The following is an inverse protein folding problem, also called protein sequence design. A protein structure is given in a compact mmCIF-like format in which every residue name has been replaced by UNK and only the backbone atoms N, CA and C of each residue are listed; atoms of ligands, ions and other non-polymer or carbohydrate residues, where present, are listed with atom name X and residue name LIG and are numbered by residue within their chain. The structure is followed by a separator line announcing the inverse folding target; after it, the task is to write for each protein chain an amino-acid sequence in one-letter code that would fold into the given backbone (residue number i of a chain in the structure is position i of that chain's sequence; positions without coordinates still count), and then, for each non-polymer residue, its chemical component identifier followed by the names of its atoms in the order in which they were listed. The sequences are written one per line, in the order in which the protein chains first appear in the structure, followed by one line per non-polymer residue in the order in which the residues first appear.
data_IF_254964230316
#
_entry.id   IF_254964230316
#
_cell.length_a   1.000
_cell.length_b   1.000
_cell.length_c   1.000
_cell.angle_alpha   90.00
_cell.angle_beta   90.00
_cell.angle_gamma   90.00
#
_symmetry.space_group_name_H-M   'P 1'
#
loop_
_entity.id
_entity.type
_entity.pdbx_description
1 polymer ?
#
# COMPACT_ATOMS: atom_id res chain seq x y z
N UNK A 1 -21.24 1.61 -13.05
CA UNK A 1 -19.71 1.78 -13.38
C UNK A 1 -18.51 1.48 -12.52
N UNK A 2 -17.73 0.43 -12.80
CA UNK A 2 -16.39 0.47 -11.78
C UNK A 2 -15.59 1.62 -12.18
N UNK A 3 -14.67 1.94 -11.38
CA UNK A 3 -13.59 2.63 -12.18
C UNK A 3 -12.67 1.28 -12.51
N UNK A 4 -11.76 1.89 -14.00
CA UNK A 4 -11.32 0.94 -14.76
C UNK A 4 -9.96 1.75 -14.78
N UNK A 5 -8.86 0.71 -15.81
CA UNK A 5 -7.74 1.27 -16.35
C UNK A 5 -8.47 1.04 -18.43
N UNK A 6 -9.12 1.25 -18.44
CA UNK A 6 -9.55 1.64 -19.73
C UNK A 6 -9.19 -0.13 -20.51
N UNK A 7 -8.52 -0.93 -20.06
CA UNK A 7 -8.42 -2.31 -20.30
C UNK A 7 -10.14 -3.59 -20.58
N UNK A 8 -10.48 -3.11 -19.00
CA UNK A 8 -11.93 -4.25 -19.08
C UNK A 8 -12.45 -2.86 -18.29
N UNK A 9 -13.69 -3.01 -18.49
CA UNK A 9 -14.82 -1.92 -18.14
C UNK A 9 -15.88 -3.00 -17.27
N UNK A 10 -15.81 -2.66 -15.86
CA UNK A 10 -17.32 -3.30 -15.38
C UNK A 10 -18.52 -2.90 -14.68
N UNK A 11 -19.15 -3.70 -14.23
CA UNK A 11 -19.91 -2.85 -12.73
C UNK A 11 -21.37 -3.72 -12.74
N UNK A 12 -22.46 -3.48 -12.44
CA UNK A 12 -23.65 -4.39 -11.99
C UNK A 12 -24.32 -3.89 -12.73
N UNK A 13 -25.55 -4.46 -13.19
CA UNK A 13 -27.15 -4.22 -13.41
C UNK A 13 -27.79 -5.67 -13.53
N UNK A 14 -29.40 -5.01 -13.36
CA UNK A 14 -30.40 -6.04 -13.44
C UNK A 14 -30.02 -7.51 -14.60
N UNK A 15 -29.97 -8.41 -13.70
CA UNK A 15 -29.79 -10.00 -14.81
C UNK A 15 -30.46 -10.15 -16.06
N UNK A 16 -29.90 -10.30 -17.25
CA UNK A 16 -30.18 -10.27 -18.24
C UNK A 16 -30.29 -8.71 -18.92
N UNK A 17 -30.47 -7.82 -18.56
CA UNK A 17 -30.23 -6.45 -19.15
C UNK A 17 -28.95 -6.55 -19.66
N UNK A 18 -29.27 -5.54 -20.94
CA UNK A 18 -27.78 -5.40 -21.75
C UNK A 18 -28.04 -3.41 -21.51
N UNK A 19 -26.23 -3.58 -20.79
CA UNK A 19 -25.49 -2.67 -20.95
C UNK A 19 -24.77 -1.83 -21.85
N UNK A 20 -25.24 -0.63 -22.24
CA UNK A 20 -24.85 -0.17 -23.75
C UNK A 20 -23.98 1.08 -23.13
N UNK A 21 -22.29 1.08 -23.54
CA UNK A 21 -21.13 1.90 -23.10
C UNK A 21 -21.12 3.05 -23.83
N UNK A 22 -21.10 4.20 -23.81
CA UNK A 22 -20.44 4.90 -24.94
C UNK A 22 -19.80 6.23 -23.96
N UNK A 23 -19.05 6.53 -25.01
CA UNK A 23 -17.61 8.05 -24.66
C UNK A 23 -18.87 9.49 -23.79
N UNK A 24 -17.76 10.07 -23.57
CA UNK A 24 -18.55 11.68 -23.22
C UNK A 24 -18.68 12.22 -24.19
N UNK A 25 -18.57 11.54 -25.29
CA UNK A 25 -19.40 12.83 -26.54
C UNK A 25 -20.69 11.91 -27.34
N UNK A 26 -20.97 10.56 -26.24
CA UNK A 26 -21.87 9.90 -27.02
C UNK A 26 -21.92 8.68 -28.01
N UNK A 27 -20.52 9.10 -28.76
CA UNK A 27 -20.12 7.68 -29.57
C UNK A 27 -20.23 6.50 -28.98
N UNK A 28 -20.60 5.30 -29.61
CA UNK A 28 -20.69 3.89 -29.07
C UNK A 28 -19.02 3.05 -28.80
N UNK A 29 -18.76 2.66 -27.71
CA UNK A 29 -17.82 2.15 -27.01
C UNK A 29 -18.49 0.48 -27.47
N UNK A 30 -19.51 0.18 -27.20
CA UNK A 30 -19.87 -1.34 -27.13
C UNK A 30 -20.69 -1.91 -25.96
N UNK A 31 -21.36 -3.16 -26.19
CA UNK A 31 -22.62 -3.21 -25.61
C UNK A 31 -22.41 -4.63 -25.00
N UNK A 32 -22.70 -5.03 -23.92
CA UNK A 32 -22.66 -5.99 -23.10
C UNK A 32 -23.98 -6.62 -22.41
N UNK A 33 -24.68 -8.29 -21.84
CA UNK A 33 -24.93 -8.20 -21.42
C UNK A 33 -24.86 -8.37 -19.35
N UNK A 34 -25.56 -8.41 -18.96
CA UNK A 34 -25.40 -8.61 -17.65
C UNK A 34 -25.70 -10.09 -16.78
N UNK A 35 -25.10 -10.92 -16.27
CA UNK A 35 -25.27 -12.33 -16.88
C UNK A 35 -26.14 -12.83 -15.23
N UNK A 36 -26.54 -13.84 -15.09
CA UNK A 36 -27.58 -13.99 -14.16
C UNK A 36 -27.42 -13.85 -12.80
N UNK A 37 -26.01 -13.09 -12.17
CA UNK A 37 -25.99 -12.81 -10.95
C UNK A 37 -26.08 -10.82 -11.15
N UNK A 38 -26.04 -10.65 -12.43
CA UNK A 38 -26.20 -8.97 -12.56
C UNK A 38 -24.66 -8.11 -12.68
N UNK A 39 -23.99 -9.33 -12.55
CA UNK A 39 -22.50 -8.61 -12.85
C UNK A 39 -22.12 -8.74 -14.25
N UNK A 40 -21.49 -7.51 -14.96
CA UNK A 40 -21.14 -7.53 -16.32
C UNK A 40 -19.62 -7.41 -16.64
N UNK A 41 -18.66 -7.31 -17.79
CA UNK A 41 -17.63 -7.30 -18.15
C UNK A 41 -17.27 -6.81 -19.63
N UNK A 42 -16.93 -5.81 -20.14
CA UNK A 42 -16.34 -5.31 -21.25
C UNK A 42 -15.39 -5.13 -21.78
N UNK A 43 -14.44 -6.18 -22.60
CA UNK A 43 -13.12 -5.36 -23.10
C UNK A 43 -13.18 -4.93 -24.47
N UNK A 44 -12.81 -4.00 -24.61
CA UNK A 44 -12.62 -3.14 -25.64
C UNK A 44 -11.37 -3.93 -26.56
N UNK A 45 -11.94 -3.65 -27.86
CA UNK A 45 -10.37 -4.70 -28.46
C UNK A 45 -9.01 -3.34 -28.52
N UNK A 46 -8.81 -2.43 -28.23
CA UNK A 46 -7.57 -1.38 -27.63
C UNK A 46 -7.90 -1.28 -26.24
N UNK A 47 -7.25 -1.01 -25.70
CA UNK A 47 -7.72 -0.06 -23.80
C UNK A 47 -7.94 1.10 -24.60
N UNK A 48 -9.09 1.59 -23.79
CA UNK A 48 -9.06 2.96 -23.70
C UNK A 48 -8.23 4.01 -23.14
N UNK A 49 -7.72 5.32 -24.10
CA UNK A 49 -6.94 5.96 -23.13
C UNK A 49 -7.58 6.32 -21.87
N UNK A 50 -6.40 7.00 -21.13
CA UNK A 50 -6.21 7.77 -20.13
C UNK A 50 -7.44 9.31 -19.99
N UNK A 51 -8.14 9.31 -19.41
CA UNK A 51 -9.31 10.30 -19.41
C UNK A 51 -10.15 10.26 -20.56
N UNK A 52 -10.49 8.85 -20.71
CA UNK A 52 -11.77 8.91 -21.83
C UNK A 52 -12.59 8.61 -20.41
N UNK A 53 -13.85 9.44 -20.56
CA UNK A 53 -15.24 9.21 -20.19
C UNK A 53 -15.84 7.92 -20.65
N UNK A 54 -16.24 7.01 -20.01
CA UNK A 54 -17.12 5.90 -20.17
C UNK A 54 -18.36 6.18 -19.58
N UNK A 55 -19.94 6.32 -20.02
CA UNK A 55 -21.60 6.19 -19.66
C UNK A 55 -21.64 5.08 -20.17
N UNK A 56 -22.89 4.39 -19.06
CA UNK A 56 -23.47 3.21 -18.95
C UNK A 56 -24.94 3.25 -18.84
N UNK A 57 -25.34 2.69 -19.77
CA UNK A 57 -26.90 2.92 -19.08
C UNK A 57 -27.33 1.55 -19.34
N UNK A 58 -28.29 0.69 -18.66
CA UNK A 58 -28.88 -0.68 -18.84
C UNK A 58 -30.28 -0.80 -19.10
N UNK A 59 -30.45 -1.43 -19.88
CA UNK A 59 -32.33 -1.18 -20.60
C UNK A 59 -32.60 -3.15 -20.33
N UNK A 60 -33.23 -3.30 -19.24
CA UNK A 60 -34.13 -4.71 -18.92
C UNK A 60 -34.73 -5.26 -20.52
N UNK A 61 -34.83 -6.72 -20.46
CA UNK A 61 -35.37 -7.59 -21.27
C UNK A 61 -36.93 -6.78 -21.94
N UNK A 62 -37.71 -6.44 -21.03
CA UNK A 62 -39.17 -5.64 -21.43
C UNK A 62 -38.78 -4.33 -21.67
N UNK A 63 -37.58 -3.89 -22.02
CA UNK A 63 -36.99 -2.46 -22.67
C UNK A 63 -37.36 -1.00 -21.71
N UNK A 64 -37.44 -1.67 -21.16
CA UNK A 64 -37.24 -0.75 -19.87
C UNK A 64 -35.39 0.12 -19.55
N UNK A 65 -35.25 1.78 -19.18
CA UNK A 65 -34.01 1.71 -19.58
C UNK A 65 -33.67 2.53 -18.33
N UNK A 66 -32.43 2.64 -17.87
CA UNK A 66 -31.97 3.14 -16.36
C UNK A 66 -30.98 4.51 -16.67
N UNK A 67 -31.48 5.23 -15.68
CA UNK A 67 -30.57 6.17 -15.62
C UNK A 67 -28.98 6.34 -16.05
N UNK A 68 -28.38 7.09 -16.82
CA UNK A 68 -26.74 7.00 -17.15
C UNK A 68 -25.81 7.14 -15.71
N UNK A 69 -24.93 5.76 -15.67
CA UNK A 69 -23.69 6.56 -14.72
C UNK A 69 -22.22 6.07 -15.58
N UNK A 70 -21.65 6.60 -15.29
CA UNK A 70 -20.18 7.33 -15.65
C UNK A 70 -19.20 6.93 -15.15
N UNK A 71 -17.81 6.49 -15.81
CA UNK A 71 -16.94 6.74 -14.88
C UNK A 71 -15.57 7.24 -15.67
N UNK A 72 -14.71 7.56 -15.38
CA UNK A 72 -13.44 7.94 -15.91
C UNK A 72 -12.16 7.18 -16.02
N UNK A 73 -11.54 6.28 -17.50
CA UNK A 73 -10.35 5.69 -17.50
C UNK A 73 -9.01 6.73 -16.61
N UNK A 74 -8.72 5.64 -15.82
CA UNK A 74 -7.81 5.88 -15.15
C UNK A 74 -6.07 4.54 -15.48
N UNK A 75 -5.62 5.26 -16.66
CA UNK A 75 -4.38 3.89 -16.82
C UNK A 75 -3.03 4.38 -16.46
N UNK A 76 -3.21 5.30 -15.88
CA UNK A 76 -1.48 5.74 -14.48
C UNK A 76 -1.56 4.96 -13.48
N UNK A 77 -0.30 4.53 -13.68
CA UNK A 77 0.22 3.37 -12.38
C UNK A 77 0.40 4.50 -11.14
N UNK A 78 0.05 4.18 -9.53
CA UNK A 78 0.25 4.96 -8.81
C UNK A 78 2.09 4.82 -8.87
N UNK A 79 2.84 6.41 -7.88
CA UNK A 79 4.08 5.99 -7.54
C UNK A 79 4.46 4.55 -6.83
N UNK A 80 6.03 4.28 -6.92
CA UNK A 80 6.65 3.03 -5.43
C UNK A 80 5.79 3.24 -4.48
N UNK A 81 4.84 2.29 -3.71
CA UNK A 81 5.52 2.74 -2.14
C UNK A 81 6.59 2.95 -1.24
N UNK A 82 6.55 4.13 -0.59
CA UNK A 82 7.92 3.61 0.68
C UNK A 82 7.21 2.94 1.48
N UNK A 83 8.58 1.92 2.05
CA UNK A 83 8.42 1.03 2.98
C UNK A 83 9.51 1.72 3.55
N UNK A 84 9.25 2.15 5.08
CA UNK A 84 9.92 2.40 6.48
C UNK A 84 10.53 1.71 7.10
N UNK A 85 11.84 2.17 7.35
CA UNK A 85 12.71 0.77 8.24
C UNK A 85 11.67 -0.25 9.73
N UNK A 86 12.16 -1.09 9.57
CA UNK A 86 11.18 -1.81 10.56
C UNK A 86 12.24 -3.00 11.25
N UNK A 87 11.86 -3.37 12.55
CA UNK A 87 11.94 -4.23 13.17
C UNK A 87 11.47 -5.29 13.04
N UNK A 88 10.68 -5.67 11.84
CA UNK A 88 9.78 -6.95 11.36
C UNK A 88 8.32 -6.89 12.12
N UNK A 89 8.18 -6.57 13.14
CA UNK A 89 6.69 -6.65 13.92
C UNK A 89 5.90 -5.95 13.65
N UNK A 90 6.10 -4.43 12.78
CA UNK A 90 5.16 -3.84 12.09
C UNK A 90 5.96 -3.32 10.69
N UNK A 91 5.47 -3.59 9.82
CA UNK A 91 5.35 -3.18 8.53
C UNK A 91 4.70 -2.01 8.29
N UNK A 92 5.14 -0.60 7.77
CA UNK A 92 4.84 0.47 7.21
C UNK A 92 5.58 1.14 6.41
N UNK A 93 5.04 2.93 5.66
CA UNK A 93 5.06 2.92 4.96
C UNK A 93 3.94 4.47 4.17
N UNK A 94 4.22 4.70 3.06
CA UNK A 94 2.93 5.54 2.22
C UNK A 94 2.98 5.20 1.25
N UNK A 95 2.20 5.26 0.49
CA UNK A 95 1.05 5.11 -0.99
C UNK A 95 -0.02 5.89 -1.39
N UNK A 96 0.15 5.58 -3.01
CA UNK A 96 -1.46 6.28 -3.08
C UNK A 96 -2.61 6.34 -2.33
N UNK A 97 -3.31 7.01 -1.72
CA UNK A 97 -4.64 7.15 -0.98
C UNK A 97 -5.73 6.14 -1.40
N UNK A 98 -6.04 5.65 -0.84
CA UNK A 98 -7.33 4.17 -0.93
C UNK A 98 -6.20 2.86 -1.99
N UNK A 99 -5.27 2.96 -2.26
CA UNK A 99 -4.81 1.80 -2.76
C UNK A 99 -4.74 0.62 -2.30
N UNK A 100 -4.44 -0.31 -2.57
CA UNK A 100 -3.65 -1.89 -2.09
C UNK A 100 -2.57 -1.86 -2.21
N UNK A 101 -1.88 -2.08 -0.95
CA UNK A 101 -0.56 -2.34 -0.79
C UNK A 101 -0.64 -4.23 -0.55
N UNK A 102 0.37 -4.47 -1.52
CA UNK A 102 0.76 -5.69 -1.97
C UNK A 102 2.16 -5.88 -1.05
N UNK A 103 2.35 -7.03 -0.15
CA UNK A 103 3.81 -6.97 0.54
C UNK A 103 4.38 -8.95 -0.07
N UNK A 104 5.29 -8.31 -0.49
CA UNK A 104 6.46 -9.87 -0.54
C UNK A 104 7.47 -9.89 -0.33
N UNK A 105 8.01 -11.22 0.17
CA UNK A 105 9.06 -11.12 0.30
C UNK A 105 10.15 -11.31 -0.56
N UNK A 106 11.87 -11.31 -0.74
CA UNK A 106 12.61 -10.88 -1.44
C UNK A 106 12.63 -11.76 -2.94
N UNK A 107 11.80 -12.90 -2.74
CA UNK A 107 11.50 -14.29 -3.83
C UNK A 107 10.44 -13.89 -4.68
N UNK A 108 9.53 -13.25 -3.77
CA UNK A 108 8.32 -12.77 -4.50
C UNK A 108 7.05 -13.60 -3.62
N UNK A 109 7.60 -14.47 -2.92
CA UNK A 109 6.47 -14.96 -2.03
C UNK A 109 5.26 -14.08 -1.13
N UNK A 110 4.35 -14.28 -1.47
CA UNK A 110 3.32 -13.34 -0.52
C UNK A 110 3.43 -13.35 1.46
N UNK A 111 3.41 -12.31 1.52
CA UNK A 111 3.77 -11.85 3.34
C UNK A 111 2.22 -11.81 3.64
N UNK A 112 1.45 -10.44 2.86
CA UNK A 112 0.14 -9.89 3.27
C UNK A 112 -0.46 -9.05 2.35
N UNK A 113 -1.31 -8.42 2.88
CA UNK A 113 -2.55 -7.02 1.73
C UNK A 113 -2.51 -6.44 2.77
N UNK A 114 -2.68 -4.83 2.61
CA UNK A 114 -3.62 -3.83 3.28
C UNK A 114 -3.61 -2.67 2.45
N UNK A 115 -3.98 -1.72 2.79
CA UNK A 115 -5.06 -0.54 1.95
C UNK A 115 -4.41 0.56 2.53
N UNK A 116 -3.87 1.96 1.70
CA UNK A 116 -3.37 2.66 2.23
C UNK A 116 -4.26 3.83 2.40
N UNK A 117 -4.53 4.18 3.94
CA UNK A 117 -5.76 5.37 4.28
C UNK A 117 -5.88 6.45 3.25
N UNK A 118 -6.66 7.18 3.59
CA UNK A 118 -6.81 8.39 3.02
C UNK A 118 -5.89 9.36 2.77
N UNK A 119 -4.68 9.64 3.75
CA UNK A 119 -3.51 10.38 3.71
C UNK A 119 -2.67 9.81 3.19
N UNK A 120 -2.74 8.67 2.60
CA UNK A 120 -1.19 7.96 2.05
C UNK A 120 -0.62 7.06 3.10
N UNK A 121 -0.87 6.79 4.13
CA UNK A 121 -0.64 5.95 5.22
C UNK A 121 -0.56 4.75 5.22
N UNK A 122 0.21 3.64 5.57
CA UNK A 122 -0.66 1.93 5.48
C UNK A 122 0.52 1.29 6.52
N UNK A 123 0.04 0.50 7.40
CA UNK A 123 0.91 -0.39 8.17
C UNK A 123 0.44 -1.89 7.54
N UNK A 124 0.84 -2.48 8.28
CA UNK A 124 0.85 -4.66 8.24
C UNK A 124 1.38 -4.89 9.51
N UNK A 125 0.76 -5.67 10.45
CA UNK A 125 1.33 -6.28 11.16
C UNK A 125 1.38 -8.20 11.12
N UNK A 126 2.75 -8.70 10.55
CA UNK A 126 2.55 -10.06 10.51
C UNK A 126 2.06 -10.71 11.60
N UNK A 127 1.15 -11.71 11.65
CA UNK A 127 0.92 -12.75 12.70
C UNK A 127 2.18 -13.29 13.47
N UNK A 128 3.56 -12.92 12.85
CA UNK A 128 4.99 -13.74 13.57
C UNK A 128 5.41 -12.53 13.03
N UNK A 129 6.45 -11.96 13.65
CA UNK A 129 7.78 -11.38 13.22
C UNK A 129 8.31 -11.65 12.82
N UNK A 130 8.40 -10.85 11.07
CA UNK A 130 9.95 -11.06 10.70
C UNK A 130 11.03 -10.97 10.81
N UNK A 131 11.54 -12.31 10.58
CA UNK A 131 13.00 -12.47 11.35
C UNK A 131 14.11 -11.42 10.20
N UNK A 132 15.38 -11.19 11.45
CA UNK A 132 16.34 -10.09 10.85
C UNK A 132 16.44 -10.13 9.22
N UNK A 133 17.24 -9.32 8.67
CA UNK A 133 17.45 -9.52 7.29
C UNK A 133 16.29 -10.17 6.22
N UNK A 134 15.01 -10.15 6.67
CA UNK A 134 13.92 -10.46 5.38
C UNK A 134 14.13 -9.05 4.67
N UNK A 135 13.61 -9.47 3.23
CA UNK A 135 13.43 -8.15 2.47
C UNK A 135 12.17 -8.61 2.65
N UNK A 136 11.18 -7.10 2.79
CA UNK A 136 9.64 -6.96 2.24
C UNK A 136 9.97 -6.08 0.95
N UNK A 137 9.31 -6.42 -0.04
CA UNK A 137 8.94 -5.76 -0.94
C UNK A 137 7.24 -5.13 -0.76
N UNK A 138 7.09 -4.05 -1.21
CA UNK A 138 5.65 -3.74 -1.99
C UNK A 138 5.20 -2.81 -2.97
N UNK A 139 3.91 -3.51 -3.47
CA UNK A 139 3.84 -2.57 -4.74
C UNK A 139 1.91 -2.35 -4.31
N UNK A 140 1.55 -1.17 -4.64
CA UNK A 140 0.43 -0.15 -4.54
C UNK A 140 -0.19 -0.43 -6.02
N UNK A 141 -1.64 -1.50 -5.90
CA UNK A 141 -2.40 -0.86 -6.75
C UNK A 141 -3.81 0.04 -6.49
N UNK A 142 -4.06 1.13 -7.28
CA UNK A 142 -5.26 1.63 -7.58
C UNK A 142 -6.25 1.12 -7.58
N UNK A 143 -7.53 1.97 -7.71
CA UNK A 143 -8.41 1.79 -7.75
C UNK A 143 -9.11 1.10 -9.09
N UNK A 144 -8.50 1.76 -9.64
CA UNK A 144 -8.84 1.87 -10.99
C UNK A 144 -8.39 -0.09 -11.83
N UNK A 145 -7.43 -0.36 -10.89
CA UNK A 145 -6.48 -1.55 -11.40
C UNK A 145 -4.93 -1.92 -11.71
N UNK A 146 -4.31 -0.53 -11.88
CA UNK A 146 -2.85 -0.04 -12.08
C UNK A 146 -2.51 -0.13 -10.97
N UNK A 147 -0.77 -1.28 -11.32
CA UNK A 147 -0.04 -1.53 -10.51
C UNK A 147 1.20 -0.87 -10.40
N UNK A 148 1.50 0.09 -9.56
CA UNK A 148 3.23 0.96 -9.28
C UNK A 148 4.09 -0.24 -9.89
N UNK A 149 5.02 0.67 -9.77
CA UNK A 149 6.81 0.02 -9.40
C UNK A 149 6.72 -0.37 -8.17
N UNK A 150 8.05 -1.29 -7.40
CA UNK A 150 8.15 -1.62 -6.43
C UNK A 150 8.99 -0.99 -5.25
N UNK A 151 8.70 -0.50 -3.69
CA UNK A 151 9.51 -0.32 -2.98
C UNK A 151 9.95 -1.36 -1.76
N UNK A 152 10.89 -1.31 -1.54
CA UNK A 152 11.59 -2.30 -0.07
C UNK A 152 12.14 -1.86 0.91
N UNK A 153 12.29 -2.83 1.64
CA UNK A 153 13.08 -2.37 2.96
C UNK A 153 14.00 -3.76 3.58
N UNK A 154 14.78 -3.78 4.20
CA UNK A 154 15.09 -5.41 4.75
C UNK A 154 14.72 -4.78 6.50
N UNK A 155 14.32 -5.88 6.71
CA UNK A 155 14.11 -5.72 8.50
C UNK A 155 15.57 -5.85 8.93
N UNK A 156 15.55 -4.90 10.23
CA UNK A 156 16.54 -5.18 11.47
C UNK A 156 16.03 -4.89 12.52
N UNK A 157 15.88 -6.12 12.69
CA UNK A 157 15.68 -6.97 14.06
C UNK A 157 16.61 -7.06 15.61
N UNK A 158 17.65 -7.00 14.73
CA UNK A 158 18.68 -6.99 16.26
C UNK A 158 18.70 -5.69 17.57
N UNK A 159 18.49 -6.12 18.43
CA UNK A 159 18.88 -4.82 19.39
C UNK A 159 19.97 -4.85 19.57
N UNK A 160 20.44 -3.19 19.81
CA UNK A 160 21.35 -2.92 19.81
C UNK A 160 22.38 -3.81 21.13
N UNK A 161 23.43 -4.03 21.14
CA UNK A 161 24.35 -4.23 22.11
C UNK A 161 24.21 -3.59 23.55
N UNK A 162 24.67 -4.31 24.28
CA UNK A 162 24.30 -3.85 26.40
C UNK A 162 25.15 -3.17 26.09
N UNK A 163 25.06 -1.48 26.65
CA UNK A 163 25.86 -0.38 27.09
C UNK A 163 26.38 -0.90 27.98
N UNK A 164 27.76 -0.36 27.98
CA UNK A 164 28.73 -0.74 29.52
C UNK A 164 28.96 0.51 30.04
N UNK A 165 29.02 0.31 31.05
CA UNK A 165 29.51 1.66 32.00
C UNK A 165 30.60 1.56 32.77
N UNK A 166 31.57 2.91 32.62
CA UNK A 166 33.20 2.53 33.47
C UNK A 166 32.87 2.63 34.39
N UNK A 167 34.41 2.67 35.37
CA UNK A 167 34.17 3.05 37.10
C UNK A 167 34.18 4.65 36.96
N UNK A 168 33.29 4.52 37.52
CA UNK A 168 33.22 6.17 38.56
C UNK A 168 33.47 7.01 39.62
N UNK A 169 33.84 7.84 39.83
CA UNK A 169 33.44 8.48 41.40
C UNK A 169 32.61 9.54 41.67
N UNK A 170 31.45 9.57 40.42
CA UNK A 170 30.21 10.34 40.17
C UNK A 170 30.19 11.24 39.81
N UNK A 171 31.52 12.34 39.58
CA UNK A 171 31.89 13.39 38.76
C UNK A 171 31.05 13.28 37.42
N UNK A 172 31.37 12.04 36.60
CA UNK A 172 31.63 12.14 35.34
C UNK A 172 30.98 10.43 34.65
N UNK A 173 30.13 9.79 33.74
CA UNK A 173 29.72 8.82 33.81
C UNK A 173 30.17 8.48 32.83
N UNK A 174 31.14 7.63 31.44
CA UNK A 174 31.08 7.24 30.59
C UNK A 174 31.07 5.74 29.92
N UNK A 175 31.25 5.48 28.76
CA UNK A 175 31.73 4.09 28.78
C UNK A 175 31.18 4.01 27.65
N UNK A 176 30.66 2.48 26.86
CA UNK A 176 30.95 2.22 25.21
C UNK A 176 29.22 1.77 24.83
N UNK A 177 28.99 1.95 23.88
CA UNK A 177 27.34 1.56 23.65
C UNK A 177 27.38 1.16 21.94
N UNK A 178 26.83 0.75 21.25
CA UNK A 178 26.46 0.91 19.97
C UNK A 178 26.59 1.69 19.12
N UNK A 179 27.58 2.34 18.30
CA UNK A 179 27.81 3.80 17.27
C UNK A 179 26.72 4.21 17.00
N UNK A 180 26.30 5.72 17.82
CA UNK A 180 25.45 6.29 17.21
C UNK A 180 24.01 6.01 18.00
N UNK A 181 23.71 4.90 18.81
CA UNK A 181 22.91 5.17 19.84
C UNK A 181 22.32 5.64 21.10
N UNK A 182 21.38 5.80 20.98
CA UNK A 182 21.36 6.51 22.59
C UNK A 182 21.02 5.88 23.89
N UNK A 183 22.28 6.18 24.81
CA UNK A 183 22.61 5.82 26.04
C UNK A 183 21.77 6.12 27.11
N UNK A 184 20.40 5.37 27.72
CA UNK A 184 19.82 6.44 28.72
C UNK A 184 20.38 5.55 30.01
N UNK A 185 20.52 6.86 30.88
CA UNK A 185 20.67 6.42 32.53
C UNK A 185 20.05 6.56 33.56
N UNK A 186 19.49 5.49 34.22
CA UNK A 186 19.11 5.63 35.49
C UNK A 186 19.60 5.37 36.85
N UNK A 187 18.46 5.60 37.95
CA UNK A 187 19.45 5.45 39.30
C UNK A 187 18.86 4.03 39.38
N UNK A 188 18.74 3.34 40.89
CA UNK A 188 18.05 2.36 41.09
C UNK A 188 16.94 1.96 41.09
N UNK A 189 16.71 2.97 41.06
CA UNK A 189 14.41 3.30 41.19
C UNK A 189 14.47 3.66 39.95
N UNK A 190 14.84 3.32 38.79
CA UNK A 190 14.61 4.05 37.53
C UNK A 190 14.36 5.33 36.77
N UNK A 191 14.57 5.56 38.09
CA UNK A 191 14.99 7.09 37.40
C UNK A 191 15.76 8.34 36.61
N UNK A 192 15.39 8.88 35.25
CA UNK A 192 16.60 8.96 34.44
C UNK A 192 17.52 10.14 34.85
N UNK A 193 18.91 9.60 34.92
CA UNK A 193 19.63 10.93 35.73
C UNK A 193 20.79 11.29 34.86
N UNK A 194 20.44 10.85 33.29
CA UNK A 194 21.30 11.68 32.47
C UNK A 194 20.67 10.99 30.64
N UNK A 195 21.53 11.08 29.83
CA UNK A 195 21.39 10.71 28.38
C UNK A 195 22.75 11.31 27.49
N UNK A 196 23.15 10.05 26.95
CA UNK A 196 24.51 10.34 26.09
C UNK A 196 24.07 9.48 24.77
N UNK A 197 25.24 10.47 24.01
CA UNK A 197 24.64 9.30 22.35
C UNK A 197 26.21 8.68 22.22
N UNK A 198 26.41 7.30 21.99
CA UNK A 198 27.62 6.82 21.33
C UNK A 198 28.05 7.41 20.32
N UNK A 199 29.11 7.53 20.55
CA UNK A 199 29.64 8.10 19.07
C UNK A 199 30.25 7.48 18.29
N UNK A 200 30.57 7.37 16.74
CA UNK A 200 30.90 6.38 15.61
C UNK A 200 31.85 5.47 16.05
N UNK A 201 32.87 5.66 17.15
CA UNK A 201 33.65 4.68 17.93
C UNK A 201 33.01 3.96 18.98
N UNK A 202 31.74 4.44 19.17
CA UNK A 202 30.98 3.37 20.30
C UNK A 202 30.96 4.13 21.59
N UNK A 203 31.86 5.33 21.87
CA UNK A 203 32.08 5.71 23.13
C UNK A 203 31.15 7.00 23.53
N UNK A 204 30.67 7.41 25.18
CA UNK A 204 29.71 7.70 25.27
C UNK A 204 30.28 8.27 26.55
#
# INVERSE_FOLDING_TARGET
INPTNGATIGGTAEAGATVTLTDGSGNPIGQVTADGSGNWSFTPGSPLPNGTVVNATATDPTGNTSAPSSTTVDSVAPAAPVVQPSNGSEISGTAEPGSTITLTDGSGNPIGQTTADGSGNWSFTPGTPLPDGSVVNATATDPAGNTSGQGSTTVDGVAPGVPTIDLSNGSSLSGTAEPNSTVTLTDGSGNPIGEATADGSGNW
#
